data_IF_317108999311
#
_entry.id   IF_317108999311
#
_cell.length_a   1.000
_cell.length_b   1.000
_cell.length_c   1.000
_cell.angle_alpha   90.00
_cell.angle_beta   90.00
_cell.angle_gamma   90.00
#
_symmetry.space_group_name_H-M   'P 1'
#
loop_
_entity.id
_entity.type
_entity.pdbx_description
1 polymer ?
2 non-polymer ?
#
# COMPACT_ATOMS: atom_id res chain seq x y z
N UNK A 1 -4.28 9.34 9.38
CA UNK A 1 -5.62 8.76 9.60
C UNK A 1 -5.91 7.88 8.36
N UNK A 2 -6.69 6.82 8.40
CA UNK A 2 -6.96 5.98 7.16
C UNK A 2 -7.36 6.78 5.90
N UNK A 3 -6.32 7.23 5.24
CA UNK A 3 -6.43 8.03 3.98
C UNK A 3 -6.60 6.99 2.84
N UNK A 4 -7.44 7.22 1.86
CA UNK A 4 -7.60 6.17 0.77
C UNK A 4 -6.79 6.24 -0.53
N UNK A 5 -6.03 5.19 -0.64
CA UNK A 5 -5.10 4.90 -1.76
C UNK A 5 -5.94 3.98 -2.66
N UNK A 6 -6.39 4.56 -3.73
CA UNK A 6 -7.22 3.78 -4.69
C UNK A 6 -6.31 3.26 -5.83
N UNK A 7 -6.59 2.03 -6.14
CA UNK A 7 -5.87 1.25 -7.19
C UNK A 7 -6.59 1.48 -8.53
N UNK A 8 -6.24 2.60 -9.08
CA UNK A 8 -6.76 3.13 -10.38
C UNK A 8 -7.38 4.52 -10.10
N UNK A 9 -7.55 5.35 -11.09
CA UNK A 9 -8.14 6.73 -10.83
C UNK A 9 -9.51 7.14 -11.39
N UNK A 10 -9.64 7.43 -12.66
CA UNK A 10 -10.98 7.85 -13.20
C UNK A 10 -11.88 6.81 -13.95
N UNK A 11 -11.72 6.66 -15.22
CA UNK A 11 -12.49 5.70 -16.07
C UNK A 11 -11.56 4.53 -16.42
N UNK A 12 -10.31 4.85 -16.67
CA UNK A 12 -9.27 3.80 -17.05
C UNK A 12 -8.01 3.76 -16.19
N UNK A 13 -7.34 4.87 -16.11
CA UNK A 13 -6.07 5.03 -15.31
C UNK A 13 -5.80 3.99 -14.17
N UNK A 14 -4.80 3.16 -14.32
CA UNK A 14 -4.46 2.12 -13.27
C UNK A 14 -3.27 2.48 -12.35
N UNK A 15 -3.36 3.59 -11.69
CA UNK A 15 -2.25 4.05 -10.77
C UNK A 15 -2.62 4.06 -9.25
N UNK A 16 -1.70 4.59 -8.48
CA UNK A 16 -1.85 4.71 -6.99
C UNK A 16 -2.21 6.16 -6.58
N UNK A 17 -3.46 6.38 -6.31
CA UNK A 17 -3.91 7.76 -5.89
C UNK A 17 -4.35 7.73 -4.40
N UNK A 18 -3.60 8.37 -3.51
CA UNK A 18 -2.21 8.87 -3.71
C UNK A 18 -1.07 7.78 -3.80
N UNK A 19 0.09 8.24 -4.15
CA UNK A 19 1.31 7.37 -4.31
C UNK A 19 2.38 7.55 -3.20
N UNK A 20 2.74 8.77 -2.90
CA UNK A 20 3.77 9.10 -1.85
C UNK A 20 3.03 9.71 -0.62
N UNK A 21 2.89 8.90 0.40
CA UNK A 21 2.18 9.31 1.66
C UNK A 21 2.98 9.43 3.00
N UNK A 22 3.16 10.61 3.52
CA UNK A 22 3.92 10.71 4.83
C UNK A 22 2.77 10.74 5.83
N UNK A 23 2.72 9.73 6.63
CA UNK A 23 1.66 9.57 7.67
C UNK A 23 2.21 9.99 9.02
N UNK A 24 1.73 9.33 10.03
CA UNK A 24 2.19 9.64 11.41
C UNK A 24 3.07 8.43 11.92
N UNK A 25 3.74 8.57 13.06
CA UNK A 25 4.35 7.39 13.76
C UNK A 25 3.32 6.31 14.23
N UNK A 26 2.63 5.69 13.30
CA UNK A 26 1.60 4.62 13.68
C UNK A 26 0.19 5.09 13.33
N UNK A 27 0.05 5.34 12.06
CA UNK A 27 -1.24 5.81 11.48
C UNK A 27 -2.04 4.65 10.78
N UNK A 28 -3.17 5.04 10.28
CA UNK A 28 -4.11 4.15 9.55
C UNK A 28 -4.20 4.59 8.09
N UNK A 29 -4.19 3.63 7.23
CA UNK A 29 -4.27 3.82 5.75
C UNK A 29 -5.44 3.03 5.11
N UNK A 30 -6.04 3.52 4.07
CA UNK A 30 -7.16 2.78 3.41
C UNK A 30 -6.77 2.36 1.97
N UNK A 31 -7.04 1.14 1.62
CA UNK A 31 -6.72 0.61 0.25
C UNK A 31 -8.01 0.24 -0.52
N UNK A 32 -8.37 1.04 -1.50
CA UNK A 32 -9.61 0.78 -2.30
C UNK A 32 -9.37 0.38 -3.79
N UNK A 33 -9.92 -0.73 -4.20
CA UNK A 33 -9.71 -1.15 -5.63
C UNK A 33 -10.47 -0.20 -6.62
N UNK A 34 -9.82 0.40 -7.58
CA UNK A 34 -10.59 1.29 -8.53
C UNK A 34 -10.81 0.66 -9.93
N UNK A 35 -9.77 0.11 -10.51
CA UNK A 35 -9.89 -0.52 -11.88
C UNK A 35 -9.27 -1.94 -12.03
N UNK A 36 -9.16 -2.41 -13.24
CA UNK A 36 -8.59 -3.77 -13.60
C UNK A 36 -7.99 -4.65 -12.45
N UNK A 37 -8.67 -5.73 -12.10
CA UNK A 37 -8.26 -6.61 -10.96
C UNK A 37 -7.17 -7.69 -11.28
N UNK A 38 -6.82 -8.49 -10.30
CA UNK A 38 -7.04 -8.25 -8.83
C UNK A 38 -5.79 -7.57 -8.22
N UNK A 39 -5.95 -6.80 -7.18
CA UNK A 39 -4.74 -6.13 -6.56
C UNK A 39 -4.29 -6.57 -5.12
N UNK A 40 -3.13 -7.15 -4.99
CA UNK A 40 -2.60 -7.59 -3.64
C UNK A 40 -1.40 -6.66 -3.34
N UNK A 41 -1.22 -6.14 -2.17
CA UNK A 41 -0.03 -5.25 -1.98
C UNK A 41 1.02 -5.87 -1.05
N UNK A 42 2.14 -6.13 -1.63
CA UNK A 42 3.26 -6.73 -0.86
C UNK A 42 4.26 -5.56 -0.61
N UNK A 43 4.93 -5.56 0.51
CA UNK A 43 5.89 -4.44 0.79
C UNK A 43 7.37 -4.71 0.44
N UNK A 44 8.06 -3.62 0.47
CA UNK A 44 9.53 -3.44 0.20
C UNK A 44 10.53 -4.63 0.46
N UNK A 45 10.27 -5.82 -0.05
CA UNK A 45 11.21 -7.00 0.17
C UNK A 45 12.67 -6.53 0.01
N UNK A 46 12.85 -5.64 -0.92
CA UNK A 46 14.18 -5.06 -1.24
C UNK A 46 14.37 -3.57 -0.75
N UNK A 47 13.42 -2.70 -1.02
CA UNK A 47 13.54 -1.25 -0.61
C UNK A 47 13.04 -0.66 0.77
N UNK A 48 13.50 -1.16 1.88
CA UNK A 48 13.06 -0.62 3.22
C UNK A 48 14.22 -0.21 4.17
N UNK A 49 14.03 0.79 5.01
CA UNK A 49 15.12 1.36 5.87
C UNK A 49 16.11 0.35 6.48
N UNK A 50 15.57 -0.64 7.13
CA UNK A 50 16.42 -1.70 7.77
C UNK A 50 16.42 -2.99 6.90
N UNK A 51 16.64 -2.80 5.63
CA UNK A 51 16.67 -3.90 4.60
C UNK A 51 16.28 -5.34 5.04
N UNK A 52 15.09 -5.45 5.55
CA UNK A 52 14.57 -6.79 6.02
C UNK A 52 13.44 -7.28 5.11
N UNK A 53 12.93 -8.45 5.40
CA UNK A 53 11.81 -9.07 4.60
C UNK A 53 10.68 -9.36 5.63
N UNK A 54 11.13 -10.11 6.59
CA UNK A 54 10.39 -10.61 7.79
C UNK A 54 9.20 -9.69 8.20
N UNK A 55 9.56 -8.47 8.48
CA UNK A 55 8.60 -7.40 8.90
C UNK A 55 7.93 -6.83 7.63
N UNK A 56 8.70 -6.38 6.67
CA UNK A 56 8.12 -5.81 5.40
C UNK A 56 6.80 -6.54 4.96
N UNK A 57 6.90 -7.83 4.78
CA UNK A 57 5.69 -8.61 4.36
C UNK A 57 4.78 -9.08 5.54
N UNK A 58 4.79 -8.26 6.53
CA UNK A 58 3.99 -8.42 7.80
C UNK A 58 3.27 -7.07 8.03
N UNK A 59 3.48 -6.21 7.07
CA UNK A 59 2.90 -4.84 7.00
C UNK A 59 2.06 -4.93 5.70
N UNK A 60 2.71 -5.33 4.62
CA UNK A 60 1.96 -5.46 3.33
C UNK A 60 0.83 -6.50 3.41
N UNK A 61 -0.29 -6.18 2.82
CA UNK A 61 -1.47 -7.10 2.84
C UNK A 61 -2.05 -7.62 1.48
N UNK A 62 -2.36 -8.88 1.49
CA UNK A 62 -2.93 -9.57 0.28
C UNK A 62 -4.42 -9.94 0.45
N UNK A 63 -5.22 -9.02 0.03
CA UNK A 63 -6.72 -9.19 0.11
C UNK A 63 -7.36 -9.11 -1.30
N UNK A 64 -6.63 -9.65 -2.25
CA UNK A 64 -7.03 -9.70 -3.70
C UNK A 64 -8.12 -8.67 -4.12
N UNK A 65 -7.79 -7.40 -3.99
CA UNK A 65 -8.75 -6.30 -4.37
C UNK A 65 -9.27 -6.51 -5.81
N UNK A 66 -10.34 -7.26 -5.86
CA UNK A 66 -11.03 -7.62 -7.15
C UNK A 66 -12.47 -7.08 -7.39
N UNK A 67 -13.22 -6.81 -6.35
CA UNK A 67 -14.63 -6.29 -6.58
C UNK A 67 -14.78 -4.75 -6.62
N UNK A 68 -15.43 -4.20 -7.62
CA UNK A 68 -15.53 -2.70 -7.82
C UNK A 68 -16.11 -1.92 -6.61
N UNK A 69 -15.27 -1.65 -5.63
CA UNK A 69 -15.72 -0.89 -4.40
C UNK A 69 -15.38 -1.66 -3.13
N UNK A 70 -14.16 -2.11 -3.14
CA UNK A 70 -13.53 -2.90 -2.04
C UNK A 70 -12.44 -2.04 -1.35
N UNK A 71 -12.82 -1.44 -0.26
CA UNK A 71 -11.91 -0.55 0.57
C UNK A 71 -11.57 -1.20 1.94
N UNK A 72 -10.31 -1.41 2.19
CA UNK A 72 -9.88 -2.05 3.50
C UNK A 72 -9.02 -1.20 4.50
N UNK A 73 -9.65 -0.26 5.16
CA UNK A 73 -8.91 0.63 6.16
C UNK A 73 -8.07 -0.21 7.17
N UNK A 74 -6.77 -0.15 7.00
CA UNK A 74 -5.80 -0.91 7.89
C UNK A 74 -4.83 0.00 8.70
N UNK A 75 -4.37 -0.47 9.83
CA UNK A 75 -3.41 0.33 10.71
C UNK A 75 -2.00 -0.25 10.86
N UNK A 76 -1.04 0.60 11.11
CA UNK A 76 0.39 0.18 11.30
C UNK A 76 0.86 0.32 12.78
N UNK A 77 1.96 -0.28 13.18
CA UNK A 77 2.55 0.01 14.53
C UNK A 77 3.19 1.43 14.61
N UNK A 78 3.67 1.81 15.77
CA UNK A 78 4.30 3.17 15.94
C UNK A 78 5.85 3.27 15.94
N UNK A 79 6.47 2.25 15.41
CA UNK A 79 7.96 2.19 15.32
C UNK A 79 8.36 2.29 13.80
N UNK A 80 7.82 1.36 13.05
CA UNK A 80 7.99 1.18 11.59
C UNK A 80 9.12 2.05 10.94
N UNK A 81 10.33 1.82 11.39
CA UNK A 81 11.45 2.81 11.32
C UNK A 81 11.25 4.06 10.43
N UNK A 82 10.34 4.86 10.89
CA UNK A 82 9.89 6.16 10.26
C UNK A 82 10.45 6.57 8.85
N UNK A 83 10.42 5.64 7.94
CA UNK A 83 10.93 5.90 6.53
C UNK A 83 9.97 5.62 5.38
N UNK A 84 10.44 5.92 4.21
CA UNK A 84 9.67 5.74 2.93
C UNK A 84 9.53 4.25 2.49
N UNK A 85 8.55 3.56 2.99
CA UNK A 85 8.35 2.12 2.60
C UNK A 85 7.84 1.97 1.14
N UNK A 86 7.61 0.78 0.68
CA UNK A 86 7.13 0.55 -0.74
C UNK A 86 6.23 -0.67 -0.95
N UNK A 87 5.00 -0.41 -1.25
CA UNK A 87 4.00 -1.49 -1.49
C UNK A 87 3.63 -1.61 -2.97
N UNK A 88 3.79 -2.77 -3.50
CA UNK A 88 3.45 -3.03 -4.94
C UNK A 88 2.31 -4.04 -5.17
N UNK A 89 1.54 -3.78 -6.19
CA UNK A 89 0.38 -4.68 -6.55
C UNK A 89 0.74 -5.99 -7.33
N UNK A 90 1.22 -6.97 -6.63
CA UNK A 90 1.62 -8.31 -7.24
C UNK A 90 1.42 -8.62 -8.78
N UNK A 91 0.21 -8.80 -9.28
CA UNK A 91 -0.05 -9.17 -10.72
C UNK A 91 -0.02 -7.99 -11.70
N UNK A 92 0.09 -6.81 -11.18
CA UNK A 92 0.10 -5.56 -12.01
C UNK A 92 1.46 -4.80 -12.03
N UNK A 93 2.38 -5.37 -12.74
CA UNK A 93 3.74 -4.75 -12.86
C UNK A 93 3.79 -3.95 -14.19
N UNK A 94 4.68 -3.01 -14.31
CA UNK A 94 4.75 -2.20 -15.60
C UNK A 94 3.77 -1.03 -15.48
N UNK A 95 2.53 -1.40 -15.25
CA UNK A 95 1.42 -0.41 -15.09
C UNK A 95 1.41 0.16 -13.64
N UNK A 96 2.46 0.91 -13.39
CA UNK A 96 2.77 1.63 -12.10
C UNK A 96 1.91 1.46 -10.82
N UNK A 97 1.55 0.26 -10.50
CA UNK A 97 0.71 0.05 -9.26
C UNK A 97 1.57 -0.08 -7.97
N UNK A 98 2.37 0.92 -7.76
CA UNK A 98 3.29 1.00 -6.56
C UNK A 98 3.11 2.26 -5.65
N UNK A 99 3.13 2.06 -4.35
CA UNK A 99 2.99 3.22 -3.37
C UNK A 99 4.03 3.26 -2.23
N UNK A 100 4.24 4.40 -1.65
CA UNK A 100 5.22 4.59 -0.52
C UNK A 100 4.64 5.31 0.73
N UNK A 101 4.77 4.71 1.89
CA UNK A 101 4.26 5.35 3.16
C UNK A 101 5.49 5.75 4.02
N UNK A 102 5.42 6.90 4.61
CA UNK A 102 6.55 7.40 5.48
C UNK A 102 5.96 7.36 6.88
N UNK A 103 6.36 6.45 7.72
CA UNK A 103 5.74 6.44 9.11
C UNK A 103 6.51 7.42 10.04
N UNK A 104 6.45 8.67 9.66
CA UNK A 104 7.13 9.78 10.41
C UNK A 104 6.21 10.74 11.21
N UNK A 105 6.84 11.61 11.97
CA UNK A 105 6.16 12.62 12.83
C UNK A 105 7.07 13.82 13.04
X LIG B 1 -3.25 -3.89 -9.41
#
# INVERSE_FOLDING_TARGET
ETYTVKLGSDKGLLVFEPAKLTIKPGDTVEFLNNKVPPHNVVFDAALNPAKSADLAKSLSHKQLLMSPGQSTSTTFPADAPAGEYTFYCEPHRGAGMVGKITVAG
CU CU
#
